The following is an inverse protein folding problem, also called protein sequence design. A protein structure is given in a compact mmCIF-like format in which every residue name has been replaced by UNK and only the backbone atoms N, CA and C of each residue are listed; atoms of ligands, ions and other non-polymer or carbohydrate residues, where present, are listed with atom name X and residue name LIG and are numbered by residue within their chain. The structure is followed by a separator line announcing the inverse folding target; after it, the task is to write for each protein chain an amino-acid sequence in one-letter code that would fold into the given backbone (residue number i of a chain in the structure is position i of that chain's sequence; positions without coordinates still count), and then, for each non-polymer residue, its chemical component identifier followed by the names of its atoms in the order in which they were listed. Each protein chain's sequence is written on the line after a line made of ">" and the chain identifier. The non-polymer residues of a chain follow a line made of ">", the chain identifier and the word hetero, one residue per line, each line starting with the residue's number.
data_IF_245795949075
#
_entry.id   IF_245795949075
#
_cell.length_a   1.000
_cell.length_b   1.000
_cell.length_c   1.000
_cell.angle_alpha   90.00
_cell.angle_beta   90.00
_cell.angle_gamma   90.00
#
_symmetry.space_group_name_H-M   'P 1'
#
loop_
_entity.id
_entity.type
_entity.pdbx_description
1 polymer ?
#
# COMPACT_ATOMS: atom_id res chain seq x y z
N UNK A 1 12.99 23.48 -32.30
CA UNK A 1 12.91 22.39 -31.81
C UNK A 1 12.22 21.53 -32.05
N UNK A 2 11.35 21.36 -33.03
CA UNK A 2 9.86 21.04 -33.57
C UNK A 2 10.95 19.64 -34.52
N UNK A 3 12.07 20.42 -34.95
CA UNK A 3 12.62 19.17 -35.96
C UNK A 3 13.61 18.51 -35.59
N UNK A 4 13.87 18.19 -34.28
CA UNK A 4 14.65 17.92 -33.67
C UNK A 4 13.73 16.31 -33.03
N UNK A 5 12.44 16.40 -32.76
CA UNK A 5 11.38 15.64 -32.30
C UNK A 5 10.87 15.32 -33.43
N UNK A 6 10.84 15.18 -34.45
CA UNK A 6 10.08 14.70 -35.80
C UNK A 6 11.53 13.76 -36.10
N UNK A 7 12.78 14.74 -36.04
CA UNK A 7 13.84 13.17 -36.44
C UNK A 7 13.90 11.81 -35.28
N UNK A 8 13.70 12.25 -34.10
CA UNK A 8 13.01 11.60 -33.07
C UNK A 8 11.85 10.63 -33.90
N UNK A 9 11.26 11.21 -34.03
CA UNK A 9 9.84 10.22 -34.54
C UNK A 9 10.11 9.48 -35.53
N UNK A 10 10.93 10.26 -36.24
CA UNK A 10 11.64 9.22 -37.77
C UNK A 10 12.32 7.96 -37.37
N UNK A 11 13.14 8.48 -36.46
CA UNK A 11 14.21 7.56 -36.10
C UNK A 11 13.41 5.75 -35.23
N UNK A 12 12.62 6.60 -34.55
CA UNK A 12 11.78 5.61 -33.73
C UNK A 12 10.97 4.21 -34.94
N UNK A 13 10.16 5.41 -36.05
CA UNK A 13 9.46 4.31 -37.28
C UNK A 13 10.42 3.43 -37.49
N UNK A 14 11.74 4.05 -37.91
CA UNK A 14 12.71 2.79 -38.59
C UNK A 14 13.42 1.97 -37.91
N UNK A 15 13.00 1.78 -36.29
CA UNK A 15 13.83 1.17 -35.21
C UNK A 15 13.64 -0.40 -35.99
N UNK A 16 12.62 -0.49 -36.34
CA UNK A 16 13.01 -2.24 -36.37
C UNK A 16 14.32 -2.49 -37.61
N UNK A 17 14.74 -1.70 -38.57
CA UNK A 17 15.93 -1.67 -39.18
C UNK A 17 16.95 -1.61 -38.86
N UNK A 18 17.33 -1.10 -37.69
CA UNK A 18 18.22 -0.37 -37.09
C UNK A 18 19.02 -1.31 -35.97
N UNK A 19 20.39 -1.67 -36.15
CA UNK A 19 20.60 -2.49 -35.15
C UNK A 19 20.63 -1.58 -33.31
N UNK A 20 20.34 -2.91 -32.80
CA UNK A 20 19.99 -2.12 -31.53
C UNK A 20 20.82 -1.31 -30.50
N UNK A 21 22.26 -1.69 -31.04
CA UNK A 21 23.47 -0.75 -30.22
C UNK A 21 23.18 0.38 -31.42
N UNK A 22 22.87 0.73 -32.06
CA UNK A 22 23.37 1.96 -33.09
C UNK A 22 21.98 2.89 -32.86
N UNK A 23 20.84 2.08 -32.60
CA UNK A 23 18.82 2.82 -32.12
C UNK A 23 19.41 3.35 -30.55
N UNK A 24 20.09 2.72 -29.62
CA UNK A 24 20.37 3.34 -28.65
C UNK A 24 21.32 4.42 -28.37
N UNK A 25 22.45 4.29 -29.34
CA UNK A 25 23.67 5.38 -29.37
C UNK A 25 22.93 6.91 -29.89
N UNK A 26 21.52 6.87 -30.94
CA UNK A 26 21.26 7.69 -31.83
C UNK A 26 20.39 8.37 -30.85
N UNK A 27 19.63 7.90 -30.06
CA UNK A 27 18.95 7.95 -29.05
C UNK A 27 19.21 8.88 -27.16
N UNK A 28 20.81 8.64 -27.25
CA UNK A 28 21.35 8.66 -26.31
C UNK A 28 21.95 10.77 -26.88
N UNK A 29 22.36 10.65 -28.32
CA UNK A 29 22.54 11.62 -28.56
C UNK A 29 21.90 12.73 -28.59
N UNK A 30 20.84 12.61 -29.04
CA UNK A 30 19.53 13.46 -29.50
C UNK A 30 18.86 13.87 -27.90
N UNK A 31 19.24 12.88 -27.30
CA UNK A 31 18.74 13.43 -25.64
C UNK A 31 20.24 14.35 -25.20
N UNK A 32 21.26 14.37 -25.38
CA UNK A 32 22.15 15.17 -25.13
C UNK A 32 22.00 16.51 -25.69
N UNK A 33 21.93 16.36 -27.52
CA UNK A 33 21.57 17.57 -28.08
C UNK A 33 20.21 18.52 -27.48
N UNK A 34 19.13 17.66 -27.02
CA UNK A 34 17.87 18.74 -26.12
C UNK A 34 18.47 18.99 -24.99
N UNK A 35 19.31 18.29 -23.99
CA UNK A 35 19.85 18.85 -22.99
C UNK A 35 20.49 19.87 -22.59
N UNK A 36 21.38 19.68 -24.37
CA UNK A 36 22.03 21.05 -24.07
C UNK A 36 21.89 22.74 -24.77
N UNK A 37 20.68 22.29 -25.65
CA UNK A 37 20.62 23.24 -26.22
C UNK A 37 19.18 24.00 -25.24
N UNK A 38 18.79 23.11 -24.31
CA UNK A 38 17.83 23.43 -23.35
C UNK A 38 18.81 24.01 -21.60
N UNK A 39 19.98 24.24 -22.17
CA UNK A 39 20.69 24.18 -21.02
C UNK A 39 20.66 26.06 -20.82
N UNK A 40 20.14 27.10 -19.80
CA UNK A 40 20.31 28.01 -19.36
C UNK A 40 21.45 28.83 -19.31
N UNK A 41 22.12 29.29 -20.57
CA UNK A 41 23.44 30.06 -20.40
C UNK A 41 23.71 30.45 -19.20
N UNK A 42 24.62 29.91 -18.65
CA UNK A 42 25.60 30.65 -17.43
C UNK A 42 26.42 31.80 -17.76
N UNK A 43 25.39 33.05 -17.93
CA UNK A 43 26.11 34.22 -18.00
C UNK A 43 27.58 34.30 -17.04
N UNK A 44 28.48 35.31 -17.66
CA UNK A 44 29.58 35.44 -17.14
C UNK A 44 29.20 36.94 -16.67
N UNK A 45 29.89 36.30 -14.80
CA UNK A 45 29.67 37.68 -13.92
C UNK A 45 30.33 38.99 -14.61
N UNK A 46 29.26 39.90 -15.25
CA UNK A 46 29.82 41.22 -14.99
C UNK A 46 28.96 42.51 -15.10
N UNK A 47 29.05 43.54 -14.23
CA UNK A 47 27.41 44.43 -14.31
C UNK A 47 27.28 45.09 -15.46
N UNK A 48 25.93 45.32 -15.54
CA UNK A 48 25.49 46.75 -15.95
C UNK A 48 24.25 46.31 -16.01
N UNK A 49 23.37 47.57 -15.76
CA UNK A 49 21.66 47.90 -15.50
C UNK A 49 21.18 48.07 -17.50
N UNK A 50 20.28 46.73 -17.34
CA UNK A 50 19.00 47.23 -18.39
C UNK A 50 18.00 46.58 -17.80
N UNK A 51 17.52 47.63 -16.86
CA UNK A 51 15.95 47.13 -16.47
C UNK A 51 14.95 46.83 -17.46
N UNK A 52 14.65 45.62 -18.08
CA UNK A 52 13.76 44.93 -18.62
C UNK A 52 12.70 44.35 -18.01
N UNK A 53 11.35 44.78 -18.18
CA UNK A 53 10.39 44.06 -17.29
C UNK A 53 10.88 42.47 -16.96
N UNK A 54 10.88 42.25 -15.72
CA UNK A 54 11.18 40.35 -15.71
C UNK A 54 9.91 39.83 -16.23
N UNK A 55 10.29 39.19 -17.34
CA UNK A 55 9.11 38.10 -17.80
C UNK A 55 9.69 37.06 -17.26
N UNK A 56 8.37 37.09 -16.16
CA UNK A 56 8.54 35.42 -15.40
C UNK A 56 7.34 34.75 -16.42
N UNK A 57 8.38 33.01 -15.78
CA UNK A 57 7.46 32.74 -17.00
C UNK A 57 5.99 32.24 -16.60
N UNK A 58 5.03 32.68 -17.49
CA UNK A 58 3.78 32.15 -16.86
C UNK A 58 3.39 30.45 -16.17
N UNK A 59 3.16 30.98 -15.01
CA UNK A 59 2.89 29.93 -14.24
C UNK A 59 1.01 29.93 -14.36
N UNK A 60 0.57 28.61 -15.06
CA UNK A 60 -0.99 28.75 -15.02
C UNK A 60 -1.20 28.83 -13.29
N UNK A 61 -1.94 29.54 -13.04
CA UNK A 61 -2.62 29.68 -11.92
C UNK A 61 -3.60 28.48 -11.82
N UNK A 62 -2.89 27.36 -10.59
CA UNK A 62 -4.11 26.16 -10.56
C UNK A 62 -5.29 26.68 -9.88
N UNK A 63 -6.44 26.33 -10.86
CA UNK A 63 -7.52 26.71 -9.95
C UNK A 63 -7.50 26.16 -8.65
N UNK A 64 -8.40 26.75 -7.76
CA UNK A 64 -8.61 26.05 -6.35
C UNK A 64 -9.41 24.62 -6.33
N UNK A 65 -10.33 24.17 -7.74
CA UNK A 65 -11.11 23.23 -7.48
C UNK A 65 -9.56 21.97 -7.90
N UNK A 66 -8.77 22.32 -8.55
CA UNK A 66 -7.91 21.60 -9.55
C UNK A 66 -6.87 21.16 -7.91
N UNK A 67 -6.60 21.93 -7.21
CA UNK A 67 -5.99 21.21 -5.93
C UNK A 67 -6.86 20.64 -5.20
N UNK A 68 -8.12 21.09 -4.68
CA UNK A 68 -9.14 20.17 -4.35
C UNK A 68 -9.28 18.78 -5.14
N UNK A 69 -9.51 18.65 -5.91
CA UNK A 69 -9.64 17.48 -6.67
C UNK A 69 -8.40 16.80 -5.93
N UNK A 70 -7.21 17.07 -6.78
CA UNK A 70 -5.71 16.96 -6.74
C UNK A 70 -5.75 15.90 -4.73
N UNK A 71 -6.29 16.53 -4.41
CA UNK A 71 -5.77 15.99 -2.49
C UNK A 71 -6.94 15.09 -1.95
N UNK A 72 -8.37 15.54 -2.89
CA UNK A 72 -9.58 13.92 -2.81
C UNK A 72 -8.91 13.37 -3.50
N UNK A 73 -8.34 13.34 -4.21
CA UNK A 73 -7.61 11.67 -5.42
C UNK A 73 -6.59 11.28 -4.27
N UNK A 74 -5.70 11.78 -3.41
CA UNK A 74 -4.60 11.64 -2.91
C UNK A 74 -5.65 10.75 -1.74
N UNK A 75 -6.37 11.53 -0.78
CA UNK A 75 -6.91 11.02 0.42
C UNK A 75 -7.85 9.59 0.00
N UNK A 76 -8.40 9.19 -0.95
CA UNK A 76 -8.88 8.37 -1.71
C UNK A 76 -8.05 6.98 -1.76
N UNK A 77 -6.88 7.38 -2.08
CA UNK A 77 -5.88 6.47 -2.60
C UNK A 77 -5.09 5.71 -1.49
N UNK A 78 -5.24 6.70 -0.11
CA UNK A 78 -5.20 6.13 1.34
C UNK A 78 -5.86 5.26 1.76
N UNK A 79 -7.39 5.86 1.42
CA UNK A 79 -8.50 4.78 2.22
C UNK A 79 -8.53 3.50 1.30
N UNK A 80 -8.30 3.77 0.42
CA UNK A 80 -8.37 2.54 -0.35
C UNK A 80 -7.42 1.19 -0.12
N UNK A 81 -6.25 2.08 0.07
CA UNK A 81 -5.44 0.94 0.96
C UNK A 81 -5.31 0.59 1.90
N UNK A 82 -5.95 1.50 3.11
CA UNK A 82 -6.39 1.14 4.18
C UNK A 82 -7.14 -0.26 4.13
N UNK A 83 -8.67 0.51 3.46
CA UNK A 83 -9.57 -0.66 3.49
C UNK A 83 -8.71 -1.58 2.94
N UNK A 84 -8.20 -1.99 1.95
CA UNK A 84 -7.49 -3.42 1.48
C UNK A 84 -6.78 -4.44 3.03
N UNK A 85 -6.05 -3.47 3.65
CA UNK A 85 -5.26 -3.93 4.43
C UNK A 85 -6.21 -4.50 5.79
N UNK A 86 -7.08 -4.14 6.16
CA UNK A 86 -8.29 -4.25 7.16
C UNK A 86 -8.75 -5.64 6.52
N UNK A 87 -9.73 -5.68 5.53
CA UNK A 87 -10.12 -6.89 4.58
C UNK A 87 -8.97 -8.01 4.39
N UNK A 88 -7.92 -7.74 4.54
CA UNK A 88 -6.89 -8.46 4.68
C UNK A 88 -6.50 -9.24 6.00
N UNK A 89 -6.67 -8.17 7.37
CA UNK A 89 -6.83 -8.51 8.66
C UNK A 89 -7.84 -9.24 9.12
N UNK A 90 -9.31 -8.85 8.45
CA UNK A 90 -10.43 -9.67 8.68
C UNK A 90 -10.25 -10.87 8.40
N UNK A 91 -10.03 -11.35 7.51
CA UNK A 91 -9.33 -12.97 7.05
C UNK A 91 -8.60 -13.71 7.44
N UNK A 92 -8.24 -13.17 8.78
CA UNK A 92 -7.21 -13.71 9.87
C UNK A 92 -7.35 -13.74 10.81
N UNK A 93 -8.45 -13.31 11.03
CA UNK A 93 -9.53 -13.51 12.05
C UNK A 93 -10.51 -14.79 12.21
N UNK A 94 -10.75 -15.30 11.42
CA UNK A 94 -11.63 -16.26 11.21
C UNK A 94 -12.10 -17.15 11.90
N UNK A 95 -13.11 -17.75 12.13
CA UNK A 95 -13.20 -18.81 13.68
C UNK A 95 -12.33 -20.29 12.43
N UNK A 96 -12.17 -21.05 13.55
CA UNK A 96 -11.37 -22.04 13.71
C UNK A 96 -12.37 -22.82 13.53
N UNK A 97 -12.63 -24.18 12.61
CA UNK A 97 -13.61 -25.40 12.44
C UNK A 97 -12.94 -26.53 12.94
N UNK A 98 -11.74 -26.66 13.43
CA UNK A 98 -11.14 -27.57 13.56
C UNK A 98 -9.55 -27.85 14.36
N UNK A 99 -9.46 -28.37 15.16
CA UNK A 99 -7.98 -28.42 15.71
C UNK A 99 -6.84 -29.07 14.43
N UNK A 100 -5.56 -28.40 13.92
CA UNK A 100 -4.78 -29.28 13.46
C UNK A 100 -4.20 -29.76 14.49
N UNK A 101 -3.15 -30.65 13.96
CA UNK A 101 -2.13 -31.15 15.50
C UNK A 101 -0.84 -30.02 16.26
N UNK A 102 -0.66 -29.36 15.31
CA UNK A 102 0.07 -28.16 16.07
C UNK A 102 -0.71 -27.03 16.52
N UNK A 103 -2.16 -26.64 16.45
CA UNK A 103 -3.28 -26.07 16.86
C UNK A 103 -3.32 -26.75 18.33
N UNK A 104 -3.53 -28.05 18.74
CA UNK A 104 -3.57 -28.49 19.44
C UNK A 104 -2.44 -28.50 20.44
N UNK A 105 -1.24 -28.54 20.41
CA UNK A 105 -0.16 -27.85 20.62
C UNK A 105 -0.08 -26.72 21.58
N UNK A 106 -0.96 -25.80 20.54
CA UNK A 106 -1.17 -24.23 21.02
C UNK A 106 -1.94 -24.49 22.33
N UNK A 107 -2.93 -25.35 22.39
CA UNK A 107 -3.65 -24.85 23.36
C UNK A 107 -2.98 -25.45 24.51
N UNK A 108 -2.90 -26.84 24.83
CA UNK A 108 -2.00 -27.04 25.73
C UNK A 108 -0.47 -26.30 26.33
N UNK A 109 0.08 -25.49 25.22
CA UNK A 109 0.90 -24.33 26.20
C UNK A 109 0.25 -23.27 26.59
N UNK A 110 -0.92 -22.76 25.74
CA UNK A 110 -1.69 -21.80 26.41
C UNK A 110 -2.33 -22.35 27.71
N UNK A 111 -2.63 -23.27 27.87
CA UNK A 111 -3.38 -24.29 29.07
C UNK A 111 -2.39 -24.34 30.31
N UNK A 112 -0.98 -24.66 29.90
CA UNK A 112 0.43 -24.72 30.58
C UNK A 112 0.69 -23.24 31.36
N UNK A 113 0.24 -22.82 30.21
CA UNK A 113 0.62 -20.94 30.39
C UNK A 113 -0.06 -20.77 31.48
N UNK A 114 -1.59 -20.69 31.47
CA UNK A 114 -2.71 -20.03 32.91
C UNK A 114 -2.46 -20.75 33.85
N UNK A 115 -2.06 -21.92 33.84
CA UNK A 115 -2.03 -22.53 35.19
C UNK A 115 -0.22 -22.14 35.60
N UNK A 116 0.62 -21.83 34.67
CA UNK A 116 1.98 -21.57 35.55
C UNK A 116 3.15 -22.58 35.27
N UNK A 117 2.82 -23.52 34.79
CA UNK A 117 3.26 -24.88 34.72
C UNK A 117 4.39 -25.02 33.85
N UNK A 118 5.41 -25.09 34.04
CA UNK A 118 6.95 -25.22 33.34
C UNK A 118 6.93 -26.67 32.87
N UNK A 119 6.43 -27.32 31.42
CA UNK A 119 6.34 -28.27 30.74
C UNK A 119 8.27 -28.48 29.90
N UNK A 120 8.83 -29.03 30.04
CA UNK A 120 10.17 -28.95 29.91
C UNK A 120 10.19 -29.81 28.56
N UNK A 121 9.31 -30.70 28.09
CA UNK A 121 9.84 -31.67 27.42
C UNK A 121 8.20 -31.82 26.41
N UNK A 122 8.03 -31.32 25.32
CA UNK A 122 6.68 -31.72 24.68
C UNK A 122 5.43 -31.09 25.13
N UNK A 123 4.56 -30.40 24.26
CA UNK A 123 3.03 -29.82 24.51
C UNK A 123 2.01 -30.94 24.01
N UNK A 124 2.08 -31.99 25.04
CA UNK A 124 1.16 -33.11 24.82
C UNK A 124 0.20 -33.64 26.02
N UNK A 125 -0.56 -34.13 25.77
CA UNK A 125 -1.83 -34.31 26.80
C UNK A 125 -0.47 -34.89 27.94
N UNK A 126 -0.09 -36.28 27.98
CA UNK A 126 0.64 -36.98 28.66
C UNK A 126 1.71 -36.05 29.53
N UNK A 127 2.32 -35.35 28.68
CA UNK A 127 3.39 -34.23 29.34
C UNK A 127 2.37 -33.68 30.53
N UNK A 128 0.88 -33.00 30.40
CA UNK A 128 -0.03 -32.48 31.18
C UNK A 128 0.03 -33.46 32.79
N UNK A 129 -0.17 -34.36 32.62
CA UNK A 129 -0.98 -36.14 33.01
C UNK A 129 0.88 -36.31 34.46
N UNK A 130 1.70 -36.14 33.68
CA UNK A 130 3.18 -36.07 34.23
C UNK A 130 3.24 -35.43 35.43
N UNK A 131 3.08 -33.20 34.83
CA UNK A 131 2.70 -32.60 36.09
C UNK A 131 1.46 -32.63 36.47
N UNK A 132 0.94 -33.70 36.65
CA UNK A 132 -0.14 -33.81 37.93
C UNK A 132 -1.74 -33.39 37.42
N UNK A 133 -1.79 -32.97 35.96
CA UNK A 133 -3.05 -32.77 35.64
C UNK A 133 -3.68 -33.64 35.01
N UNK A 134 -4.95 -34.35 35.07
CA UNK A 134 -5.50 -35.40 34.23
C UNK A 134 -6.57 -34.72 33.78
N UNK A 135 -6.85 -34.77 32.15
CA UNK A 135 -8.04 -34.03 31.40
C UNK A 135 -8.64 -35.80 31.25
N UNK A 136 -9.71 -35.54 31.89
CA UNK A 136 -10.78 -36.50 31.26
C UNK A 136 -11.55 -36.50 30.49
N UNK A 137 -11.92 -35.19 29.96
CA UNK A 137 -12.33 -35.01 28.09
C UNK A 137 -11.62 -34.40 27.24
N UNK A 138 -10.53 -35.39 26.29
CA UNK A 138 -9.83 -34.23 25.90
C UNK A 138 -10.56 -33.47 24.87
N UNK A 139 -11.69 -33.85 23.97
CA UNK A 139 -12.50 -33.04 23.14
C UNK A 139 -12.99 -32.01 23.57
N UNK A 140 -13.78 -32.02 25.33
CA UNK A 140 -13.97 -30.82 26.04
C UNK A 140 -12.59 -29.83 26.44
N UNK A 141 -11.95 -30.51 25.98
CA UNK A 141 -10.78 -29.30 26.57
C UNK A 141 -10.59 -28.66 25.04
N UNK A 142 -10.17 -29.13 24.14
CA UNK A 142 -9.88 -28.34 22.66
C UNK A 142 -10.91 -27.61 22.21
N UNK A 143 -12.54 -28.01 23.03
CA UNK A 143 -13.51 -27.36 22.32
C UNK A 143 -13.65 -26.10 22.95
N UNK A 144 -12.61 -26.16 24.37
CA UNK A 144 -13.39 -24.61 25.25
C UNK A 144 -12.07 -23.67 25.04
N UNK A 145 -10.92 -24.58 24.29
CA UNK A 145 -9.91 -23.68 24.06
C UNK A 145 -10.23 -22.70 23.17
N UNK A 146 -10.97 -23.44 21.61
CA UNK A 146 -11.36 -23.28 20.37
C UNK A 146 -12.32 -22.05 20.57
N UNK A 147 -13.46 -22.36 21.51
CA UNK A 147 -14.85 -21.81 21.56
C UNK A 147 -13.95 -20.28 21.97
N UNK A 148 -13.26 -20.21 23.43
CA UNK A 148 -12.74 -18.82 23.64
C UNK A 148 -11.77 -18.13 22.55
N UNK A 149 -11.01 -19.11 22.08
CA UNK A 149 -9.92 -18.37 21.05
C UNK A 149 -10.53 -17.68 19.96
N UNK A 150 -12.31 -18.31 19.58
CA UNK A 150 -13.01 -18.12 18.30
C UNK A 150 -13.38 -16.72 18.93
N UNK A 151 -14.11 -17.00 20.04
CA UNK A 151 -14.41 -15.31 20.95
C UNK A 151 -13.49 -14.37 20.81
N UNK A 152 -12.72 -14.56 21.13
CA UNK A 152 -11.30 -13.05 21.11
C UNK A 152 -11.41 -12.69 19.78
N UNK A 153 -11.07 -13.68 18.29
CA UNK A 153 -11.05 -13.81 17.46
C UNK A 153 -12.13 -12.55 16.52
N UNK A 154 -13.37 -12.44 17.03
CA UNK A 154 -14.85 -11.99 16.72
C UNK A 154 -14.74 -10.77 17.50
N UNK A 155 -14.28 -10.89 18.41
CA UNK A 155 -14.14 -8.97 18.99
C UNK A 155 -13.27 -8.37 17.92
N UNK A 156 -12.06 -9.17 17.83
CA UNK A 156 -11.31 -8.62 16.69
C UNK A 156 -11.94 -8.20 15.42
N UNK A 157 -12.39 -9.16 14.82
CA UNK A 157 -13.01 -8.74 13.55
C UNK A 157 -14.21 -7.79 13.90
N UNK A 158 -15.10 -7.87 14.71
CA UNK A 158 -15.55 -6.90 14.65
C UNK A 158 -14.89 -5.39 14.97
N UNK A 159 -14.04 -5.65 15.58
CA UNK A 159 -13.50 -4.14 15.51
C UNK A 159 -12.88 -3.37 14.13
N UNK A 160 -12.23 -4.54 13.49
CA UNK A 160 -11.71 -4.53 12.35
C UNK A 160 -13.14 -4.13 11.07
N UNK A 161 -14.06 -4.69 11.56
CA UNK A 161 -15.34 -4.19 10.60
C UNK A 161 -15.49 -2.87 10.65
N UNK A 162 -15.99 -2.48 11.85
CA UNK A 162 -16.06 -0.84 12.24
C UNK A 162 -15.38 -0.23 11.39
N UNK A 163 -14.08 -0.46 11.82
CA UNK A 163 -13.38 0.84 10.77
C UNK A 163 -12.89 0.59 9.58
N UNK A 164 -13.34 -1.34 9.04
CA UNK A 164 -13.26 -1.11 7.37
C UNK A 164 -14.59 -0.11 7.41
N UNK A 165 -15.78 -0.27 7.66
CA UNK A 165 -17.07 0.38 7.38
C UNK A 165 -16.92 1.95 7.54
N UNK A 166 -15.78 2.52 8.49
CA UNK A 166 -15.73 3.86 8.69
C UNK A 166 -14.82 4.39 7.35
N UNK A 167 -14.17 3.50 7.24
CA UNK A 167 -12.83 3.82 5.48
C UNK A 167 -13.93 3.67 4.44
N UNK A 168 -14.71 3.06 4.52
CA UNK A 168 -15.66 2.92 3.01
C UNK A 168 -16.49 4.00 3.04
N UNK A 169 -17.03 4.52 4.16
CA UNK A 169 -18.43 5.74 4.16
C UNK A 169 -17.36 6.68 3.90
N UNK A 170 -16.31 7.32 4.71
CA UNK A 170 -15.41 7.93 3.98
C UNK A 170 -14.47 8.33 2.71
N UNK A 171 -14.53 6.77 2.07
CA UNK A 171 -14.13 6.84 0.33
C UNK A 171 -15.26 7.04 -0.20
N UNK A 172 -16.78 6.99 -0.11
CA UNK A 172 -17.90 6.94 -0.60
C UNK A 172 -18.26 8.79 -0.65
N UNK A 173 -18.07 9.28 1.17
CA UNK A 173 -18.02 10.46 0.99
C UNK A 173 -17.05 11.62 -0.32
N UNK A 174 -15.93 10.90 -0.54
CA UNK A 174 -14.72 11.72 -1.01
C UNK A 174 -15.29 11.65 -2.32
N UNK A 175 -15.68 10.05 -2.45
CA UNK A 175 -16.22 10.23 -4.64
C UNK A 175 -17.53 11.29 -4.84
N UNK A 176 -18.22 11.26 -3.80
CA UNK A 176 -19.14 11.98 -4.12
C UNK A 176 -18.80 13.79 -4.39
N UNK A 177 -18.10 14.05 -3.19
CA UNK A 177 -17.36 15.47 -3.79
C UNK A 177 -16.56 15.28 -4.83
N UNK A 178 -15.41 14.33 -5.23
CA UNK A 178 -14.94 14.28 -6.29
C UNK A 178 -15.97 14.33 -7.55
N UNK A 179 -17.25 14.01 -7.89
CA UNK A 179 -18.32 13.63 -8.23
C UNK A 179 -19.18 15.62 -8.62
N UNK A 180 -19.21 15.64 -7.74
CA UNK A 180 -19.55 17.50 -7.51
C UNK A 180 -18.27 18.21 -8.01
N UNK A 181 -17.08 18.35 -7.99
CA UNK A 181 -16.33 18.94 -8.93
C UNK A 181 -16.32 18.47 -9.99
N UNK A 182 -16.65 17.67 -10.38
CA UNK A 182 -16.79 16.75 -12.36
C UNK A 182 -17.75 17.75 -12.62
N UNK A 183 -18.96 17.93 -12.31
CA UNK A 183 -20.08 18.33 -12.73
C UNK A 183 -20.34 20.30 -13.20
N UNK A 184 -19.34 20.76 -12.38
CA UNK A 184 -19.08 22.04 -12.33
C UNK A 184 -18.07 22.64 -13.64
N UNK A 185 -17.48 21.95 -14.85
CA UNK A 185 -17.35 22.27 -15.80
C UNK A 185 -18.09 21.74 -17.17
#
# INVERSE_FOLDING_TARGET
>A
MDDLVALMQLIDLNSKVLPEGSYLEMCNRMKNIYGNINKPEELPSTPHRLMGPRQVPFQPVEEEDDIRRRQIIAQMRRLATLIHKRKSEIKKHEPWKRLSVWRKKEAIQDYARRLNIHIRTGFTLESLENAGFRINNPDEFFNTYMTRRNAIAAIQKMDLQMELEHFQDEYDRLQEDLNILRNVY
#
